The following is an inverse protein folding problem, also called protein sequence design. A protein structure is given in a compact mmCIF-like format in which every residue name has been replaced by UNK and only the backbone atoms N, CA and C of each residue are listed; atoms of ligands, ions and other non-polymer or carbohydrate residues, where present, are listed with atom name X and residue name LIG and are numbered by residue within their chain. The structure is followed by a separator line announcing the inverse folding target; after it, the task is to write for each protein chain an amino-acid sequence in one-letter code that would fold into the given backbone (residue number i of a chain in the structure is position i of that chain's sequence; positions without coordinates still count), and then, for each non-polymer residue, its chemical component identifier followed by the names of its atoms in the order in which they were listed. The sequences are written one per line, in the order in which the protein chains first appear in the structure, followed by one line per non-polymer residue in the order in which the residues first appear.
data_IF_626001768899
#
_entry.id   IF_626001768899
#
_cell.length_a   1.000
_cell.length_b   1.000
_cell.length_c   1.000
_cell.angle_alpha   90.00
_cell.angle_beta   90.00
_cell.angle_gamma   90.00
#
_symmetry.space_group_name_H-M   'P 1'
#
loop_
_entity.id
_entity.type
_entity.pdbx_description
1 polymer ?
#
# COMPACT_ATOMS: atom_id res chain seq x y z
N UNK A 1 6.85 17.38 9.31
CA UNK A 1 7.22 16.11 9.80
C UNK A 1 7.34 15.43 11.47
N UNK A 2 6.00 15.08 10.91
CA UNK A 2 5.88 14.09 12.49
C UNK A 2 6.80 13.36 12.71
N UNK A 3 6.69 13.16 14.15
CA UNK A 3 8.08 12.47 15.20
C UNK A 3 7.18 11.10 14.79
N UNK A 4 7.61 9.95 13.97
CA UNK A 4 7.36 8.39 14.28
C UNK A 4 8.68 7.80 14.43
N UNK A 5 8.99 7.12 15.39
CA UNK A 5 10.31 5.83 15.50
C UNK A 5 9.98 4.69 15.03
N UNK A 6 11.03 4.23 14.82
CA UNK A 6 11.21 2.69 13.98
C UNK A 6 10.62 1.67 15.37
N UNK A 7 11.08 2.11 17.09
CA UNK A 7 10.00 1.43 17.69
C UNK A 7 8.72 1.44 17.44
N UNK A 8 8.06 2.51 17.35
CA UNK A 8 6.04 2.54 17.11
C UNK A 8 6.08 1.25 15.88
N UNK A 9 6.98 1.17 14.94
CA UNK A 9 6.85 0.16 13.77
C UNK A 9 7.04 -1.25 13.90
N UNK A 10 7.94 -1.52 14.91
CA UNK A 10 8.21 -2.71 15.36
C UNK A 10 7.43 -3.49 16.30
N UNK A 11 6.29 -2.15 16.74
CA UNK A 11 5.11 -3.22 17.28
C UNK A 11 4.28 -3.76 16.63
N UNK A 12 4.36 -3.56 15.49
CA UNK A 12 3.15 -4.46 14.05
C UNK A 12 4.05 -4.91 13.22
N UNK A 13 5.63 -5.10 12.84
CA UNK A 13 6.19 -5.31 12.03
C UNK A 13 7.64 -6.09 13.09
N UNK A 14 7.81 -7.57 12.86
CA UNK A 14 8.86 -8.01 13.64
C UNK A 14 10.13 -7.83 13.53
N UNK A 15 9.94 -7.41 11.90
CA UNK A 15 11.70 -7.55 10.97
C UNK A 15 12.21 -6.40 10.53
N UNK A 16 13.04 -5.38 11.00
CA UNK A 16 13.65 -4.36 10.68
C UNK A 16 13.50 -4.11 8.71
N UNK A 17 14.31 -5.71 8.49
CA UNK A 17 14.36 -5.95 6.50
C UNK A 17 13.09 -5.57 6.19
N UNK A 18 11.73 -6.44 7.15
CA UNK A 18 10.59 -6.56 6.14
C UNK A 18 9.83 -4.59 6.82
N UNK A 19 10.07 -4.11 7.80
CA UNK A 19 9.74 -2.86 7.93
C UNK A 19 10.49 -1.96 6.74
N UNK A 20 11.18 -1.86 6.13
CA UNK A 20 11.97 -1.52 5.37
C UNK A 20 11.68 -1.59 4.19
N UNK A 21 11.23 -2.63 3.42
CA UNK A 21 10.69 -3.54 2.25
C UNK A 21 9.42 -2.98 1.89
N UNK A 22 8.10 -3.25 3.23
CA UNK A 22 6.83 -2.60 3.51
C UNK A 22 6.70 -1.23 3.42
N UNK A 23 7.39 -0.43 3.51
CA UNK A 23 7.64 0.90 3.92
C UNK A 23 7.86 1.53 2.61
N UNK A 24 8.36 0.80 1.89
CA UNK A 24 9.11 1.21 0.59
C UNK A 24 7.92 0.83 -0.68
N UNK A 25 7.35 -0.14 -0.28
CA UNK A 25 6.14 -0.62 -1.34
C UNK A 25 5.12 0.32 -1.35
N UNK A 26 5.08 0.72 0.22
CA UNK A 26 3.94 1.62 0.36
C UNK A 26 4.05 3.00 -0.02
N UNK A 27 5.05 3.40 0.04
CA UNK A 27 5.40 4.70 0.10
C UNK A 27 5.43 4.86 -2.41
N UNK A 28 5.55 3.90 -2.61
CA UNK A 28 5.31 3.95 -3.98
C UNK A 28 4.20 4.10 -4.34
N UNK A 29 3.62 3.54 -4.06
CA UNK A 29 1.56 3.37 -4.31
C UNK A 29 1.00 4.30 -3.57
N UNK A 30 2.03 5.50 -2.72
CA UNK A 30 1.25 6.87 -2.17
C UNK A 30 1.76 7.91 -3.31
N UNK A 31 2.96 7.44 -3.96
CA UNK A 31 3.96 8.74 -4.62
C UNK A 31 3.73 8.71 -6.17
N UNK A 32 3.03 7.26 -6.31
CA UNK A 32 3.21 6.73 -7.98
C UNK A 32 1.85 6.05 -8.17
N UNK A 33 1.51 5.33 -7.55
CA UNK A 33 0.50 4.21 -7.82
C UNK A 33 -1.02 4.66 -7.12
N UNK A 34 -1.34 6.38 -7.19
CA UNK A 34 -2.43 6.92 -6.93
C UNK A 34 -3.23 6.51 -6.04
N UNK A 35 -2.63 5.54 -5.24
CA UNK A 35 -3.28 5.61 -3.82
C UNK A 35 -3.90 6.34 -3.20
N UNK A 36 -4.63 6.37 -2.43
CA UNK A 36 -4.99 7.18 -1.07
C UNK A 36 -4.30 6.70 0.37
N UNK A 37 -4.03 7.84 1.00
CA UNK A 37 -3.90 7.86 2.47
C UNK A 37 -4.70 7.17 3.19
N UNK A 38 -4.39 5.96 4.09
CA UNK A 38 -5.36 5.63 5.44
C UNK A 38 -5.17 6.50 6.47
N UNK A 39 -3.96 7.37 6.55
CA UNK A 39 -3.57 8.21 7.43
C UNK A 39 -3.83 10.12 6.95
N UNK A 40 -4.26 10.91 8.05
CA UNK A 40 -3.91 12.28 7.03
C UNK A 40 -2.51 12.94 6.69
N UNK A 41 -2.86 13.41 5.67
CA UNK A 41 -1.73 14.25 4.78
C UNK A 41 -0.98 15.30 5.54
N UNK A 42 -0.44 15.11 6.56
CA UNK A 42 0.50 16.13 7.06
C UNK A 42 1.51 17.15 6.35
N UNK A 43 1.48 17.50 5.16
CA UNK A 43 2.29 17.85 4.44
C UNK A 43 3.75 17.16 4.45
N UNK A 44 3.48 15.61 4.96
CA UNK A 44 5.18 14.65 5.05
C UNK A 44 5.20 14.23 3.92
N UNK A 45 6.39 13.33 3.92
CA UNK A 45 7.06 12.94 2.49
C UNK A 45 5.63 11.07 2.18
N UNK A 46 5.94 11.23 0.94
CA UNK A 46 5.14 9.12 1.27
C UNK A 46 5.96 8.39 1.67
N UNK A 47 7.17 8.55 2.19
CA UNK A 47 7.40 7.28 3.38
C UNK A 47 7.58 7.90 4.60
N UNK A 48 7.28 8.75 5.24
CA UNK A 48 7.04 9.40 6.73
C UNK A 48 4.84 8.88 6.40
N UNK A 49 4.78 8.74 5.89
CA UNK A 49 3.26 8.30 5.63
C UNK A 49 3.10 6.93 5.64
N UNK A 50 3.41 6.27 4.87
CA UNK A 50 3.49 5.13 4.77
C UNK A 50 3.89 4.50 6.29
N UNK A 51 5.05 4.86 6.77
CA UNK A 51 5.63 4.89 8.28
C UNK A 51 4.68 4.90 9.26
N UNK A 52 4.09 5.81 9.09
CA UNK A 52 2.81 5.70 10.07
C UNK A 52 1.14 5.41 10.24
N UNK A 53 1.30 4.99 8.52
CA UNK A 53 0.25 3.82 8.26
C UNK A 53 1.01 2.77 9.24
N UNK A 54 1.94 2.25 8.88
CA UNK A 54 2.51 0.48 9.88
C UNK A 54 2.53 1.03 11.19
N UNK A 55 2.75 2.49 11.71
CA UNK A 55 2.79 2.28 13.31
C UNK A 55 1.22 2.65 13.67
N UNK A 56 0.36 2.66 13.05
CA UNK A 56 -1.02 2.90 13.30
C UNK A 56 -1.72 0.72 13.37
N UNK A 57 -1.03 0.06 12.55
CA UNK A 57 -1.18 -1.25 12.26
C UNK A 57 -2.36 -1.09 11.03
N UNK A 58 -2.22 0.29 10.62
CA UNK A 58 -3.19 0.09 8.75
C UNK A 58 -2.41 -0.50 7.85
N UNK A 59 -1.61 -1.14 7.91
CA UNK A 59 -0.51 -1.56 6.86
C UNK A 59 -0.20 -2.70 6.95
N UNK A 60 0.16 -4.16 6.39
CA UNK A 60 0.40 -5.52 6.39
C UNK A 60 0.69 -5.75 5.25
N UNK A 61 1.93 -6.57 5.07
CA UNK A 61 1.95 -7.51 4.00
C UNK A 61 0.76 -8.00 2.81
N UNK A 62 0.22 -8.73 3.74
CA UNK A 62 -1.27 -8.82 3.34
C UNK A 62 -2.16 -8.14 2.68
N UNK A 63 -2.40 -6.94 3.51
CA UNK A 63 -3.55 -5.50 2.91
C UNK A 63 -2.46 -5.39 1.40
N UNK A 64 -1.05 -5.37 1.16
CA UNK A 64 -0.77 -4.66 -0.47
C UNK A 64 -1.07 -5.75 -0.99
N UNK A 65 -0.98 -7.13 -0.77
CA UNK A 65 -1.18 -8.39 -1.92
C UNK A 65 -2.39 -8.27 -2.41
N UNK A 66 -3.19 -7.95 -1.20
CA UNK A 66 -4.85 -8.24 -1.98
C UNK A 66 -5.21 -6.63 -2.32
N UNK A 67 -4.60 -5.39 -2.21
CA UNK A 67 -4.87 -4.62 -3.21
C UNK A 67 -4.26 -4.58 -4.72
N UNK A 68 -3.36 -5.41 -4.48
CA UNK A 68 -2.74 -5.82 -5.87
C UNK A 68 -3.46 -6.86 -6.74
N UNK A 69 -3.85 -7.70 -6.21
CA UNK A 69 -4.67 -8.90 -6.95
C UNK A 69 -6.13 -8.09 -7.50
N UNK A 70 -6.32 -7.25 -7.19
CA UNK A 70 -7.74 -6.32 -7.32
C UNK A 70 -7.26 -5.50 -8.39
N UNK A 71 -6.06 -5.34 -8.81
CA UNK A 71 -5.77 -4.30 -9.78
C UNK A 71 -4.59 -5.34 -11.36
N UNK A 72 -4.53 -6.41 -10.90
CA UNK A 72 -4.28 -7.60 -11.85
C UNK A 72 -5.13 -8.13 -12.09
N UNK A 73 -6.96 -7.51 -12.57
CA UNK A 73 -7.54 -8.14 -13.54
C UNK A 73 -7.27 -8.71 -14.84
N UNK A 74 -7.29 -10.25 -14.56
CA UNK A 74 -6.78 -10.80 -16.00
C UNK A 74 -7.38 -10.11 -17.06
N UNK A 75 -6.20 -9.87 -18.27
CA UNK A 75 -6.46 -9.22 -19.55
C UNK A 75 -7.29 -10.09 -19.91
N UNK A 76 -7.47 -11.39 -19.77
CA UNK A 76 -8.29 -11.96 -20.37
C UNK A 76 -9.68 -11.91 -20.46
N UNK A 77 -10.35 -11.52 -19.16
CA UNK A 77 -11.64 -11.16 -18.72
C UNK A 77 -12.19 -10.30 -19.37
N UNK A 78 -11.55 -9.41 -19.30
CA UNK A 78 -11.74 -7.90 -20.41
C UNK A 78 -12.67 -8.00 -21.91
N UNK A 79 -11.49 -9.53 -22.52
CA UNK A 79 -12.31 -9.72 -24.13
C UNK A 79 -12.97 -10.75 -23.67
N UNK A 80 -13.80 -11.45 -22.85
CA UNK A 80 -14.63 -12.48 -22.75
C UNK A 80 -16.41 -10.87 -22.52
N UNK A 81 -15.89 -10.02 -22.26
CA UNK A 81 -17.04 -9.17 -22.30
C UNK A 81 -17.29 -8.65 -23.47
N UNK A 82 -16.44 -8.28 -23.66
CA UNK A 82 -16.84 -7.70 -25.90
C UNK A 82 -17.24 -9.04 -26.57
N UNK A 83 -16.88 -10.06 -26.11
CA UNK A 83 -17.14 -11.46 -27.38
C UNK A 83 -18.70 -11.77 -27.02
N UNK A 84 -19.56 -11.33 -25.96
CA UNK A 84 -20.91 -11.86 -25.30
C UNK A 84 -21.76 -10.86 -25.55
N UNK A 85 -21.46 -9.04 -26.22
CA UNK A 85 -22.72 -8.42 -26.81
C UNK A 85 -22.56 -7.99 -28.17
N UNK A 86 -22.13 -9.38 -28.67
CA UNK A 86 -22.36 -9.23 -30.18
C UNK A 86 -23.23 -9.97 -30.49
N UNK A 87 -24.42 -10.02 -29.99
CA UNK A 87 -25.83 -11.03 -30.87
C UNK A 87 -26.97 -10.19 -31.25
#
# INVERSE_FOLDING_TARGET
MARVTVEDCLEHVDNRFELVMLSTKRARQLATGGKEPLVQWENDKPTVVALREIAEGLMSYEFIAEQEIVQDEPLFAAFEDESNEAV
#
